data_IF_493695774965
#
_entry.id   IF_493695774965
#
_cell.length_a   1.000
_cell.length_b   1.000
_cell.length_c   1.000
_cell.angle_alpha   90.00
_cell.angle_beta   90.00
_cell.angle_gamma   90.00
#
_symmetry.space_group_name_H-M   'P 1'
#
loop_
_entity.id
_entity.type
_entity.pdbx_description
1 polymer ?
#
# COMPACT_ATOMS: atom_id res chain seq x y z
N UNK A 1 -37.56 -7.93 0.30
CA UNK A 1 -36.64 -7.00 0.47
C UNK A 1 -35.32 -7.62 1.38
N UNK A 2 -34.19 -7.71 1.05
CA UNK A 2 -33.33 -8.25 1.89
C UNK A 2 -32.88 -7.19 2.60
N UNK A 3 -32.29 -7.29 3.95
CA UNK A 3 -32.08 -6.58 4.88
C UNK A 3 -30.44 -7.17 5.89
N UNK A 4 -29.24 -6.93 5.93
CA UNK A 4 -28.33 -6.99 6.50
C UNK A 4 -28.22 -6.33 7.95
N UNK A 5 -27.90 -7.23 9.05
CA UNK A 5 -27.96 -6.26 10.29
C UNK A 5 -26.33 -5.94 10.60
N UNK A 6 -25.97 -4.36 10.67
CA UNK A 6 -24.66 -4.15 11.06
C UNK A 6 -24.79 -3.33 12.12
N UNK A 7 -23.33 -2.96 12.40
CA UNK A 7 -22.65 -1.83 13.40
C UNK A 7 -22.44 -0.45 13.27
N UNK A 8 -23.77 0.59 13.44
CA UNK A 8 -23.33 1.80 13.28
C UNK A 8 -22.02 2.33 13.98
N UNK A 9 -21.12 2.65 12.79
CA UNK A 9 -19.65 3.56 13.06
C UNK A 9 -20.22 4.71 12.80
N UNK A 10 -21.12 5.31 12.26
CA UNK A 10 -20.99 6.90 12.37
C UNK A 10 -22.63 7.07 11.79
N UNK A 11 -23.45 8.39 12.23
CA UNK A 11 -24.88 8.52 11.98
C UNK A 11 -25.26 9.39 10.41
N UNK A 12 -26.07 8.96 9.92
CA UNK A 12 -26.66 8.95 8.49
C UNK A 12 -27.22 7.84 8.36
N UNK A 13 -28.01 8.15 7.18
CA UNK A 13 -28.44 7.54 6.06
C UNK A 13 -28.34 7.93 4.86
N UNK A 14 -27.71 7.05 3.37
CA UNK A 14 -27.43 7.15 2.50
C UNK A 14 -28.39 6.30 1.18
N UNK A 15 -28.75 6.84 0.52
CA UNK A 15 -29.33 6.22 -0.84
C UNK A 15 -28.14 5.84 -1.72
N UNK A 16 -28.04 5.38 -2.70
CA UNK A 16 -27.25 5.34 -4.09
C UNK A 16 -27.05 3.98 -4.15
N UNK A 17 -26.21 3.89 -5.20
CA UNK A 17 -25.87 2.88 -6.27
C UNK A 17 -24.79 2.17 -5.15
N UNK A 18 -24.52 0.79 -5.46
CA UNK A 18 -23.40 0.21 -4.85
C UNK A 18 -21.83 -0.13 -5.74
N UNK A 19 -21.40 0.32 -5.24
CA UNK A 19 -19.83 -0.47 -5.54
C UNK A 19 -19.30 -0.88 -4.72
N UNK A 20 -19.04 -2.41 -4.92
CA UNK A 20 -18.03 -3.57 -4.75
C UNK A 20 -16.83 -3.42 -4.72
N UNK A 21 -16.21 -2.85 -3.61
CA UNK A 21 -14.35 -2.24 -4.50
C UNK A 21 -14.03 -3.99 -3.61
N UNK A 22 -13.03 -4.39 -4.62
CA UNK A 22 -12.40 -5.92 -4.28
C UNK A 22 -11.14 -5.29 -4.72
N UNK A 23 -9.98 -5.57 -3.59
CA UNK A 23 -8.58 -5.11 -4.00
C UNK A 23 -8.10 -6.50 -4.30
N UNK A 24 -6.97 -5.79 -5.46
CA UNK A 24 -6.73 -6.10 -6.18
C UNK A 24 -5.72 -7.23 -5.58
N UNK A 25 -5.61 -8.54 -6.18
CA UNK A 25 -4.70 -9.49 -5.61
C UNK A 25 -3.13 -9.36 -6.50
N UNK A 26 -2.14 -8.84 -5.72
CA UNK A 26 -0.80 -8.83 -6.55
C UNK A 26 -0.46 -10.37 -6.66
N UNK A 27 -0.45 -10.82 -8.18
CA UNK A 27 0.48 -12.41 -8.07
C UNK A 27 2.00 -11.73 -8.67
N UNK A 28 2.85 -12.16 -7.07
CA UNK A 28 4.36 -11.78 -7.48
C UNK A 28 5.08 -13.24 -8.09
N UNK A 29 5.47 -12.90 -9.01
CA UNK A 29 6.35 -14.31 -9.56
C UNK A 29 7.80 -14.17 -9.33
N UNK A 30 8.33 -15.19 -8.99
CA UNK A 30 9.87 -14.80 -8.57
C UNK A 30 10.52 -15.84 -9.60
N UNK A 31 11.61 -14.86 -9.80
CA UNK A 31 12.11 -15.44 -11.05
C UNK A 31 14.11 -14.93 -11.00
N UNK A 32 14.93 -15.84 -11.49
CA UNK A 32 15.82 -15.72 -11.39
C UNK A 32 16.19 -14.38 -12.40
N UNK A 33 17.41 -13.17 -12.19
CA UNK A 33 17.58 -12.09 -13.09
C UNK A 33 19.23 -12.04 -13.03
N UNK A 34 19.73 -11.56 -14.16
CA UNK A 34 21.19 -11.74 -14.87
C UNK A 34 21.86 -10.08 -14.38
N UNK A 35 20.88 -8.87 -14.23
CA UNK A 35 21.77 -8.17 -13.70
C UNK A 35 21.37 -7.05 -12.86
N UNK A 36 21.74 -7.67 -11.25
CA UNK A 36 21.13 -7.11 -10.47
C UNK A 36 20.70 -5.51 -10.03
N UNK A 37 22.23 -4.78 -10.99
CA UNK A 37 21.95 -3.57 -11.00
C UNK A 37 21.06 -2.93 -11.55
N UNK A 38 20.47 -3.43 -13.05
CA UNK A 38 19.65 -2.76 -13.45
C UNK A 38 18.09 -3.04 -13.13
N UNK A 39 18.04 -3.90 -11.77
CA UNK A 39 16.68 -4.32 -10.37
C UNK A 39 17.12 -2.95 -9.86
N UNK A 40 18.08 -2.35 -9.59
CA UNK A 40 18.48 -1.45 -8.49
C UNK A 40 17.78 -0.15 -8.98
N UNK A 41 18.21 0.03 -10.45
CA UNK A 41 17.71 1.55 -10.71
C UNK A 41 16.60 1.56 -11.29
N UNK A 42 15.75 -0.18 -11.39
CA UNK A 42 13.95 0.30 -11.29
C UNK A 42 13.64 0.60 -9.63
N UNK A 43 14.43 0.54 -8.97
CA UNK A 43 13.63 0.20 -7.48
C UNK A 43 13.67 2.13 -7.29
N UNK A 44 14.81 2.72 -7.52
CA UNK A 44 14.90 4.12 -7.50
C UNK A 44 13.65 4.52 -8.19
N UNK A 45 13.79 4.51 -9.26
CA UNK A 45 12.53 4.45 -10.07
C UNK A 45 11.21 5.12 -9.28
N UNK A 46 10.78 3.35 -9.33
CA UNK A 46 9.79 2.58 -8.82
C UNK A 46 9.08 3.90 -7.23
N UNK A 47 10.28 3.64 -6.60
CA UNK A 47 10.40 4.43 -5.31
C UNK A 47 9.75 5.67 -5.34
N UNK A 48 10.84 6.48 -6.12
CA UNK A 48 10.29 8.24 -6.65
C UNK A 48 9.26 8.30 -6.87
N UNK A 49 8.32 7.49 -8.02
CA UNK A 49 6.99 7.13 -7.98
C UNK A 49 5.87 7.07 -6.91
N UNK A 50 6.38 6.37 -5.78
CA UNK A 50 5.45 5.83 -4.83
C UNK A 50 5.73 7.14 -4.02
N UNK A 51 6.94 7.85 -3.64
CA UNK A 51 6.79 8.81 -3.04
C UNK A 51 6.00 10.55 -3.82
N UNK A 52 5.93 10.60 -5.16
CA UNK A 52 5.30 11.37 -5.68
C UNK A 52 3.68 11.22 -5.58
N UNK A 53 3.30 10.14 -5.84
CA UNK A 53 2.06 9.96 -5.57
C UNK A 53 1.71 9.77 -4.09
N UNK A 54 2.42 9.84 -2.72
CA UNK A 54 1.96 9.92 -1.99
C UNK A 54 2.12 11.50 -1.53
N UNK A 55 2.96 12.28 -2.08
CA UNK A 55 2.62 13.68 -2.02
C UNK A 55 1.55 14.57 -2.70
N UNK A 56 1.11 14.06 -3.53
CA UNK A 56 -0.19 14.16 -4.17
C UNK A 56 -1.19 13.86 -3.89
N UNK A 57 -1.28 12.07 -2.88
CA UNK A 57 -2.82 12.19 -2.12
C UNK A 57 -2.55 13.30 -0.42
N UNK A 58 -1.69 13.31 -0.30
CA UNK A 58 -1.06 13.81 0.86
C UNK A 58 -1.59 15.45 0.70
N UNK A 59 -1.48 16.18 -0.57
CA UNK A 59 -2.10 17.48 -0.66
C UNK A 59 -3.65 17.46 -1.28
N UNK A 60 -4.01 16.42 -1.64
CA UNK A 60 -5.35 16.29 -1.56
C UNK A 60 -6.16 15.83 -0.03
N UNK A 61 -5.72 15.50 0.53
CA UNK A 61 -6.31 15.07 1.97
C UNK A 61 -6.18 15.95 2.55
N UNK A 62 -5.10 16.84 2.62
CA UNK A 62 -5.04 18.53 3.14
C UNK A 62 -6.64 18.83 2.93
N UNK A 63 -6.70 19.17 1.48
CA UNK A 63 -7.84 20.03 1.01
C UNK A 63 -8.94 19.62 1.56
N UNK A 64 -9.09 18.38 2.08
CA UNK A 64 -10.33 17.85 2.36
C UNK A 64 -10.36 17.62 3.02
N UNK A 65 -9.66 16.97 4.02
CA UNK A 65 -9.97 16.54 5.47
C UNK A 65 -9.12 17.18 6.14
N UNK A 66 -8.48 18.10 5.91
CA UNK A 66 -7.24 18.99 7.01
C UNK A 66 -6.03 18.38 7.12
N UNK A 67 -4.94 18.76 7.67
CA UNK A 67 -3.64 18.54 7.86
C UNK A 67 -3.42 17.47 8.71
N UNK A 68 -3.84 17.26 9.63
CA UNK A 68 -4.04 16.19 11.03
C UNK A 68 -4.41 14.83 10.54
N UNK A 69 -5.35 14.59 9.58
CA UNK A 69 -5.78 13.62 9.00
C UNK A 69 -4.31 12.74 7.64
N UNK A 70 -4.18 14.21 7.08
CA UNK A 70 -3.40 13.38 5.83
C UNK A 70 -1.82 12.86 6.23
N UNK A 71 -1.37 13.13 7.56
CA UNK A 71 -0.12 13.18 8.74
C UNK A 71 0.14 11.81 8.09
N UNK A 72 -0.31 10.83 7.90
CA UNK A 72 -0.55 9.47 7.38
C UNK A 72 0.34 8.88 5.97
N UNK A 73 -0.19 10.04 5.37
CA UNK A 73 0.74 9.70 4.41
C UNK A 73 2.42 10.17 4.33
N UNK A 74 2.51 10.88 4.88
CA UNK A 74 4.09 11.57 5.46
C UNK A 74 4.56 10.17 6.35
N UNK A 75 3.69 9.35 7.04
CA UNK A 75 4.41 8.20 7.74
C UNK A 75 4.36 6.90 6.58
N UNK A 76 3.58 6.51 5.81
CA UNK A 76 3.98 5.97 4.90
C UNK A 76 4.96 6.03 3.71
N UNK A 77 5.60 7.87 3.36
CA UNK A 77 6.27 7.76 2.50
C UNK A 77 7.77 7.71 3.59
N UNK A 78 7.80 7.89 4.85
CA UNK A 78 9.21 7.54 5.57
C UNK A 78 9.29 6.06 5.98
N UNK A 79 8.06 5.20 5.89
CA UNK A 79 8.35 3.88 5.63
C UNK A 79 9.19 3.21 4.37
N UNK A 80 8.68 4.15 2.90
CA UNK A 80 9.42 3.91 2.03
C UNK A 80 10.31 4.12 1.84
N UNK A 81 11.18 4.98 2.79
CA UNK A 81 12.81 5.55 2.64
C UNK A 81 13.32 4.78 3.44
N UNK A 82 12.48 3.87 4.25
CA UNK A 82 13.23 3.31 5.64
C UNK A 82 14.96 3.00 5.18
N UNK A 83 15.70 3.05 5.68
CA UNK A 83 17.20 2.37 4.85
C UNK A 83 17.30 1.40 5.09
N UNK A 84 16.76 0.60 6.60
CA UNK A 84 16.49 -0.92 6.78
C UNK A 84 15.83 -2.00 5.41
N UNK A 85 14.66 -0.97 5.27
CA UNK A 85 13.80 -1.74 4.16
C UNK A 85 14.48 -1.84 2.57
N UNK A 86 15.29 -0.61 2.23
CA UNK A 86 15.71 -0.46 1.49
C UNK A 86 16.74 -1.39 1.34
N UNK A 87 17.90 -1.31 2.25
CA UNK A 87 19.18 -2.55 2.68
C UNK A 87 19.07 -3.69 2.22
N UNK A 88 17.69 -4.23 3.28
CA UNK A 88 18.11 -5.54 3.05
C UNK A 88 17.21 -5.93 1.53
N UNK A 89 16.17 -5.17 0.91
CA UNK A 89 15.63 -5.21 -0.40
C UNK A 89 16.74 -5.51 -0.99
N UNK A 90 17.54 -4.22 -1.22
CA UNK A 90 19.29 -4.36 -2.34
C UNK A 90 19.97 -5.49 -2.25
N UNK A 91 20.20 -5.98 -0.69
CA UNK A 91 20.86 -6.99 -0.26
C UNK A 91 20.32 -8.82 -0.98
N UNK A 92 19.09 -8.54 -0.81
CA UNK A 92 18.24 -9.99 -1.10
C UNK A 92 18.42 -10.17 -2.51
N UNK A 93 18.17 -8.75 -3.23
CA UNK A 93 18.37 -9.00 -4.92
C UNK A 93 19.55 -9.01 -5.46
N UNK A 94 20.75 -9.04 -4.98
CA UNK A 94 21.95 -9.00 -5.10
C UNK A 94 23.00 -10.57 -4.51
N UNK A 95 22.12 -11.36 -3.41
CA UNK A 95 22.53 -12.33 -3.22
C UNK A 95 21.49 -13.29 -3.28
N UNK A 96 20.46 -13.07 -3.65
CA UNK A 96 20.00 -14.85 -4.08
C UNK A 96 19.68 -14.05 -5.85
N UNK A 97 19.75 -12.76 -6.48
CA UNK A 97 19.81 -12.63 -7.39
C UNK A 97 18.15 -12.88 -8.45
N UNK A 98 17.37 -12.52 -7.44
CA UNK A 98 15.87 -12.55 -7.52
C UNK A 98 15.25 -11.05 -7.97
N UNK A 99 14.30 -10.97 -8.50
CA UNK A 99 13.57 -9.72 -9.57
C UNK A 99 12.93 -8.96 -8.15
N UNK A 100 13.36 -8.10 -8.49
CA UNK A 100 12.89 -7.04 -7.29
C UNK A 100 11.44 -6.83 -6.35
N UNK A 101 10.43 -8.02 -7.78
CA UNK A 101 9.02 -7.31 -6.80
C UNK A 101 9.22 -8.42 -5.73
N UNK A 102 9.44 -9.59 -5.89
CA UNK A 102 9.60 -11.15 -5.04
C UNK A 102 10.92 -10.56 -4.03
N UNK A 103 11.84 -9.86 -4.14
CA UNK A 103 12.71 -8.98 -3.27
C UNK A 103 12.29 -8.32 -2.13
N UNK A 104 11.55 -6.88 -3.03
CA UNK A 104 10.70 -6.41 -1.88
C UNK A 104 9.76 -6.63 -0.73
N UNK A 105 9.03 -7.42 -1.72
CA UNK A 105 7.65 -8.51 -1.17
C UNK A 105 8.03 -8.85 0.12
N UNK A 106 9.35 -10.00 0.05
CA UNK A 106 9.55 -10.99 0.96
C UNK A 106 10.17 -10.18 2.01
N UNK A 107 10.72 -9.20 1.91
CA UNK A 107 11.44 -8.66 3.10
C UNK A 107 10.71 -7.80 3.69
N UNK A 108 9.68 -6.96 2.59
CA UNK A 108 8.44 -5.96 3.70
C UNK A 108 7.33 -7.05 4.48
N UNK A 109 6.86 -8.40 3.71
CA UNK A 109 6.28 -8.76 4.44
C UNK A 109 7.05 -9.70 6.25
N UNK A 110 8.74 -9.84 5.53
CA UNK A 110 9.27 -9.89 7.18
C UNK A 110 9.41 -9.05 8.22
N UNK A 111 9.59 -7.89 7.81
CA UNK A 111 9.33 -6.32 8.45
C UNK A 111 7.66 -6.38 9.47
N UNK A 112 6.91 -6.52 8.41
CA UNK A 112 5.12 -6.69 8.98
C UNK A 112 5.26 -7.93 10.06
N UNK A 113 5.53 -9.14 9.37
CA UNK A 113 5.79 -10.15 10.19
C UNK A 113 5.95 -10.03 11.59
N UNK A 114 7.29 -9.59 11.36
CA UNK A 114 7.96 -9.40 12.70
C UNK A 114 7.58 -8.31 14.07
N UNK A 115 6.72 -7.09 13.55
CA UNK A 115 5.76 -6.48 14.12
C UNK A 115 4.74 -6.85 14.66
N UNK A 116 4.06 -7.52 13.84
CA UNK A 116 2.37 -8.60 14.31
C UNK A 116 3.07 -9.28 15.34
N UNK A 117 4.67 -10.14 15.59
CA UNK A 117 4.58 -11.27 16.46
C UNK A 117 5.15 -10.35 17.86
N UNK A 118 4.95 -9.15 17.99
CA UNK A 118 5.23 -8.48 18.85
C UNK A 118 3.54 -8.51 19.64
N UNK A 119 3.99 -8.93 20.99
CA UNK A 119 2.15 -8.82 22.13
C UNK A 119 1.94 -7.20 21.82
N UNK A 120 1.59 -5.96 21.00
CA UNK A 120 1.97 -5.10 20.97
C UNK A 120 0.46 -4.59 19.89
N UNK A 121 -0.49 -3.90 20.17
CA UNK A 121 -1.44 -3.36 19.27
C UNK A 121 -1.24 -2.42 18.10
N UNK A 122 -0.10 -1.22 18.99
CA UNK A 122 0.67 -0.37 17.80
C UNK A 122 1.22 -0.90 17.30
N UNK A 123 2.16 -2.05 17.31
CA UNK A 123 3.04 -2.26 16.42
C UNK A 123 1.89 -3.02 15.29
N UNK A 124 1.17 -3.52 15.92
CA UNK A 124 0.64 -4.43 14.80
C UNK A 124 -0.05 -3.62 13.68
N UNK A 125 -0.64 -2.47 14.10
CA UNK A 125 -1.16 -1.50 13.12
C UNK A 125 -0.10 -0.92 12.31
N UNK A 126 1.10 -0.84 12.73
CA UNK A 126 2.33 -0.36 12.01
C UNK A 126 2.41 -1.57 10.99
N UNK A 127 2.43 -2.98 11.63
CA UNK A 127 2.71 -4.03 9.99
C UNK A 127 1.84 -3.51 8.87
N UNK A 128 0.32 -2.85 9.56
CA UNK A 128 -0.47 -2.95 8.23
C UNK A 128 0.11 -1.43 7.23
N UNK A 129 0.71 -0.57 8.20
CA UNK A 129 1.07 0.51 7.24
C UNK A 129 2.40 0.33 6.50
N UNK A 130 2.96 -1.11 6.57
CA UNK A 130 4.14 -1.42 6.11
C UNK A 130 3.53 -2.13 5.02
N UNK A 131 2.85 -3.10 4.90
CA UNK A 131 1.75 -3.61 3.66
C UNK A 131 1.07 -2.91 2.75
N UNK A 132 0.75 -1.89 3.14
CA UNK A 132 -0.03 -0.75 2.67
C UNK A 132 1.00 0.11 1.31
N UNK A 133 2.21 0.14 2.06
CA UNK A 133 3.73 1.21 1.15
C UNK A 133 3.65 0.24 0.37
N UNK A 134 4.26 -1.04 0.50
CA UNK A 134 4.32 -2.33 0.14
C UNK A 134 3.57 -2.62 -1.14
N UNK A 135 2.30 -2.72 -1.19
CA UNK A 135 1.45 -3.25 -1.94
C UNK A 135 1.02 -1.99 -2.78
N UNK A 136 1.44 -0.33 -2.60
CA UNK A 136 1.96 0.73 -3.41
C UNK A 136 2.37 0.47 -4.13
N UNK A 137 4.14 0.41 -3.93
CA UNK A 137 5.38 0.25 -4.66
C UNK A 137 5.43 -1.19 -5.73
N UNK A 138 4.65 -2.24 -5.16
CA UNK A 138 4.27 -3.55 -5.82
C UNK A 138 3.76 -3.00 -7.09
N UNK A 139 2.28 -2.28 -7.12
CA UNK A 139 1.23 -2.21 -8.15
C UNK A 139 2.41 -1.27 -9.15
N UNK A 140 2.82 -0.09 -8.88
CA UNK A 140 3.65 0.59 -9.76
C UNK A 140 4.75 -0.20 -10.64
N UNK A 141 5.64 -1.13 -9.62
CA UNK A 141 6.52 -2.42 -10.04
C UNK A 141 6.30 -3.71 -10.82
N UNK A 142 4.61 -3.42 -10.83
CA UNK A 142 3.88 -4.31 -11.80
C UNK A 142 3.27 -3.94 -13.18
N UNK A 143 2.98 -2.66 -13.08
CA UNK A 143 2.01 -1.89 -14.24
C UNK A 143 0.93 -1.83 -13.86
N UNK A 144 0.18 -2.21 -12.90
CA UNK A 144 -1.06 -2.38 -12.30
C UNK A 144 -1.15 -0.81 -12.14
N UNK A 145 -2.44 -0.46 -12.50
CA UNK A 145 -3.00 0.80 -12.91
C UNK A 145 -3.94 0.85 -11.30
N UNK A 146 -3.97 2.57 -10.66
CA UNK A 146 -4.43 2.69 -9.49
C UNK A 146 -5.64 2.37 -9.34
N UNK A 147 -6.91 1.98 -7.85
CA UNK A 147 -7.50 1.21 -7.58
C UNK A 147 -8.76 1.91 -8.51
N UNK A 148 -9.87 1.01 -8.88
CA UNK A 148 -11.01 1.16 -9.65
C UNK A 148 -11.98 2.68 -8.92
N UNK A 149 -11.17 2.41 -7.44
CA UNK A 149 -12.31 3.33 -7.02
C UNK A 149 -11.87 5.08 -6.93
N UNK A 150 -10.86 5.06 -7.51
CA UNK A 150 -10.49 6.48 -7.78
C UNK A 150 -11.27 7.37 -8.68
N UNK A 151 -11.85 6.22 -9.49
CA UNK A 151 -12.38 7.02 -11.14
C UNK A 151 -14.28 7.05 -10.65
N UNK A 152 -14.52 6.84 -9.22
CA UNK A 152 -16.09 6.89 -8.93
C UNK A 152 -16.63 8.17 -9.07
N UNK A 153 -16.92 8.83 -10.11
CA UNK A 153 -17.36 10.09 -10.38
C UNK A 153 -18.93 10.17 -9.81
N UNK A 154 -19.18 9.50 -9.28
CA UNK A 154 -20.93 9.30 -9.00
C UNK A 154 -20.98 8.85 -7.68
N UNK A 155 -21.59 9.67 -6.78
CA UNK A 155 -21.84 9.68 -5.05
C UNK A 155 -22.10 7.85 -5.40
N UNK A 156 -21.42 7.01 -4.77
CA UNK A 156 -22.13 5.90 -4.41
C UNK A 156 -21.86 4.91 -2.75
N UNK A 157 -22.35 4.37 -2.59
CA UNK A 157 -22.10 3.37 -1.50
C UNK A 157 -21.02 2.73 -1.81
N UNK A 158 -19.69 2.55 -0.51
CA UNK A 158 -18.73 1.58 -1.29
C UNK A 158 -19.17 0.42 -0.43
N UNK A 159 -18.94 -0.81 -0.94
CA UNK A 159 -19.21 -1.87 0.10
C UNK A 159 -17.81 -2.50 0.03
N UNK A 160 -16.85 -2.80 0.99
CA UNK A 160 -15.67 -3.18 0.98
C UNK A 160 -15.76 -4.63 1.84
N UNK A 161 -14.19 -5.54 1.80
CA UNK A 161 -13.80 -6.46 3.14
C UNK A 161 -12.85 -5.26 3.65
N UNK A 162 -12.26 -4.47 3.65
CA UNK A 162 -11.24 -3.40 3.79
C UNK A 162 -10.73 -2.05 3.08
N UNK A 163 -10.55 -0.81 3.57
CA UNK A 163 -10.38 -0.21 2.93
C UNK A 163 -9.16 0.42 3.58
N UNK A 164 -7.94 0.56 2.75
CA UNK A 164 -6.44 1.24 3.22
C UNK A 164 -6.80 2.44 2.72
N UNK A 165 -5.64 3.48 3.27
CA UNK A 165 -5.50 4.49 3.28
C UNK A 165 -5.17 5.41 1.70
N UNK A 166 -3.97 3.89 1.17
CA UNK A 166 -3.89 3.90 -0.03
C UNK A 166 -4.49 3.51 -1.21
#
# INVERSE_FOLDING_TARGET
MNSIKGISASYGVAIGPIFNYKRIELIIERYTIQDPDAEMKRFVVSKEIANQQLVEVYDKAVIENGAEQAEIFKAQAMILDDPELIGSTKKLIKEQKINLESAFFEVAEGFAGMLEGLDDEYLAARALDIRDVASRLLRILLGIAESPAENLNTPSIIIAKDLTPS
#
